data_IF_649549206100
#
_entry.id   IF_649549206100
#
_cell.length_a   1.000
_cell.length_b   1.000
_cell.length_c   1.000
_cell.angle_alpha   90.00
_cell.angle_beta   90.00
_cell.angle_gamma   90.00
#
_symmetry.space_group_name_H-M   'P 1'
#
loop_
_entity.id
_entity.type
_entity.pdbx_description
1 polymer ?
#
# COMPACT_ATOMS: atom_id res chain seq x y z
N UNK A 1 -1.33 20.38 11.44
CA UNK A 1 -0.48 20.21 10.87
C UNK A 1 -0.66 19.23 9.25
N UNK A 2 -1.19 19.22 8.80
CA UNK A 2 -1.49 17.99 8.01
C UNK A 2 -0.27 17.68 7.19
N UNK A 3 0.21 16.74 6.78
CA UNK A 3 1.30 16.69 5.55
C UNK A 3 0.51 16.00 4.93
N UNK A 4 0.05 16.44 3.57
CA UNK A 4 -1.02 15.98 2.37
C UNK A 4 0.23 14.88 1.43
N UNK A 5 -0.12 13.69 1.37
CA UNK A 5 0.10 12.58 0.80
C UNK A 5 0.14 13.09 -0.42
N UNK A 6 1.06 13.74 -1.24
CA UNK A 6 1.20 13.85 -2.65
C UNK A 6 2.19 12.61 -3.22
N UNK A 7 1.64 11.89 -3.93
CA UNK A 7 2.80 10.96 -4.41
C UNK A 7 1.97 9.78 -5.59
N UNK A 8 0.97 10.09 -6.80
CA UNK A 8 0.33 9.75 -7.41
C UNK A 8 1.75 8.83 -7.83
N UNK A 9 1.18 7.67 -8.03
CA UNK A 9 1.65 6.31 -8.53
C UNK A 9 0.79 5.76 -9.58
N UNK A 10 1.01 6.29 -10.79
CA UNK A 10 0.33 5.74 -12.05
C UNK A 10 0.28 4.31 -11.64
N UNK A 11 -0.87 3.82 -11.86
CA UNK A 11 -0.98 2.32 -11.84
C UNK A 11 -1.28 1.88 -13.00
N UNK A 12 -1.30 0.75 -13.67
CA UNK A 12 -0.99 0.29 -14.99
C UNK A 12 -2.48 -0.42 -14.86
N UNK A 13 -3.45 -0.29 -14.05
CA UNK A 13 -4.96 -0.70 -14.11
C UNK A 13 -5.92 -0.16 -15.41
N UNK A 14 -5.46 1.01 -15.82
CA UNK A 14 -6.10 2.00 -16.86
C UNK A 14 -5.79 2.43 -18.33
N UNK A 15 -4.94 2.09 -18.66
CA UNK A 15 -4.39 2.61 -19.72
C UNK A 15 -3.51 1.47 -20.78
N UNK A 16 -4.09 1.27 -21.77
CA UNK A 16 -3.97 1.24 -23.24
C UNK A 16 -5.47 1.37 -23.77
N UNK A 17 -5.89 2.52 -24.42
CA UNK A 17 -6.40 2.20 -25.58
C UNK A 17 -6.63 3.72 -26.33
N UNK A 18 -5.73 3.64 -27.54
CA UNK A 18 -6.72 4.90 -28.49
C UNK A 18 -7.34 3.97 -29.35
N UNK A 19 -8.79 4.52 -29.24
CA UNK A 19 -9.63 4.70 -30.38
C UNK A 19 -10.86 5.27 -30.54
N UNK A 20 -11.04 6.41 -31.87
CA UNK A 20 -12.15 6.99 -32.22
C UNK A 20 -13.33 6.35 -32.81
N UNK A 21 -14.43 7.31 -31.70
CA UNK A 21 -16.29 7.28 -32.49
C UNK A 21 -16.93 5.92 -32.18
N UNK A 22 -18.16 6.50 -31.05
CA UNK A 22 -18.87 5.70 -30.86
C UNK A 22 -19.96 4.33 -31.86
N UNK A 23 -20.04 4.29 -30.24
CA UNK A 23 -21.65 3.24 -30.66
C UNK A 23 -21.76 3.31 -29.11
N UNK A 24 -22.49 3.97 -28.29
CA UNK A 24 -23.20 3.56 -27.08
C UNK A 24 -23.41 1.84 -26.61
N UNK A 25 -22.73 1.31 -25.99
CA UNK A 25 -22.91 0.29 -25.18
C UNK A 25 -23.46 0.57 -24.02
N UNK A 26 -24.83 0.26 -23.07
CA UNK A 26 -24.85 0.24 -21.79
C UNK A 26 -24.76 -1.01 -21.01
N UNK A 27 -23.43 -1.11 -20.52
CA UNK A 27 -23.04 -2.41 -20.40
C UNK A 27 -22.73 -2.10 -18.63
N UNK A 28 -23.73 -2.08 -17.36
CA UNK A 28 -23.42 -2.38 -16.34
C UNK A 28 -23.13 -3.92 -16.39
N UNK A 29 -21.78 -4.52 -15.92
CA UNK A 29 -21.59 -5.22 -15.50
C UNK A 29 -19.61 -5.27 -15.16
N UNK A 30 -19.98 -5.03 -13.66
CA UNK A 30 -18.70 -5.15 -12.92
C UNK A 30 -18.27 -6.64 -13.22
N UNK A 31 -17.38 -6.75 -13.47
CA UNK A 31 -16.82 -7.90 -13.25
C UNK A 31 -16.73 -8.42 -12.27
N UNK A 32 -17.50 -10.15 -11.99
CA UNK A 32 -17.40 -10.63 -11.35
C UNK A 32 -16.39 -11.06 -10.32
N UNK A 33 -16.51 -10.82 -8.86
CA UNK A 33 -15.66 -11.32 -8.16
C UNK A 33 -15.22 -13.26 -7.83
N UNK A 34 -13.67 -13.60 -8.33
CA UNK A 34 -13.86 -14.95 -8.20
C UNK A 34 -14.33 -15.52 -6.90
N UNK A 35 -15.28 -16.43 -6.69
CA UNK A 35 -16.50 -17.11 -5.96
C UNK A 35 -15.81 -17.14 -4.38
N UNK A 36 -14.57 -17.61 -4.62
CA UNK A 36 -13.77 -18.46 -3.70
C UNK A 36 -12.96 -17.07 -2.96
N UNK A 37 -12.68 -15.74 -3.40
CA UNK A 37 -11.78 -15.01 -2.79
C UNK A 37 -12.44 -14.38 -1.59
N UNK A 38 -12.49 -14.05 0.04
CA UNK A 38 -12.79 -13.33 0.73
C UNK A 38 -12.78 -11.77 0.25
N UNK A 39 -14.41 -11.31 0.75
CA UNK A 39 -14.37 -10.06 0.14
C UNK A 39 -13.51 -9.10 1.00
N UNK A 40 -13.11 -8.23 0.22
CA UNK A 40 -11.90 -7.24 0.31
C UNK A 40 -12.66 -6.34 1.83
N UNK A 41 -11.73 -5.87 2.31
CA UNK A 41 -12.24 -5.16 3.22
C UNK A 41 -13.19 -3.34 3.00
N UNK A 42 -14.01 -2.78 3.60
CA UNK A 42 -14.50 -1.66 2.71
C UNK A 42 -13.16 -0.38 2.85
N UNK A 43 -13.38 0.55 2.37
CA UNK A 43 -12.16 1.93 2.75
C UNK A 43 -12.72 2.49 4.51
N UNK A 44 -11.73 2.60 5.01
CA UNK A 44 -12.00 3.29 6.56
C UNK A 44 -12.29 5.04 6.44
N UNK A 45 -12.44 5.15 5.31
CA UNK A 45 -13.07 6.49 5.14
C UNK A 45 -13.98 7.12 4.66
N UNK A 46 -14.36 6.07 3.56
CA UNK A 46 -15.71 6.82 2.76
C UNK A 46 -16.28 5.21 3.05
N UNK A 47 -16.20 4.07 3.37
CA UNK A 47 -17.24 2.91 3.54
C UNK A 47 -16.83 2.25 2.08
N UNK A 48 -16.77 2.54 0.94
CA UNK A 48 -16.61 1.91 -0.51
C UNK A 48 -15.53 0.78 -0.31
N UNK A 49 -16.15 0.21 -1.29
CA UNK A 49 -15.67 -1.39 -2.01
C UNK A 49 -14.15 -0.90 -2.28
N UNK A 50 -13.14 -1.85 -1.90
CA UNK A 50 -11.99 -1.88 -1.90
C UNK A 50 -11.12 -2.69 -3.08
N UNK A 51 -10.12 -2.75 -3.88
CA UNK A 51 -9.60 -3.55 -5.08
C UNK A 51 -8.33 -3.59 -4.39
N UNK A 52 -8.24 -4.98 -4.57
CA UNK A 52 -6.66 -5.45 -4.42
C UNK A 52 -5.72 -5.03 -5.92
N UNK A 53 -4.57 -4.47 -5.69
CA UNK A 53 -3.92 -4.17 -6.91
C UNK A 53 -2.66 -4.37 -6.60
N UNK A 54 -1.70 -4.24 -7.42
CA UNK A 54 0.21 -4.89 -7.22
C UNK A 54 0.62 -3.51 -7.94
N UNK A 55 1.65 -3.66 -7.04
CA UNK A 55 2.76 -2.40 -7.55
C UNK A 55 3.10 -2.86 -8.83
N UNK A 56 3.76 -2.21 -9.54
CA UNK A 56 4.51 -1.96 -10.74
C UNK A 56 6.03 -2.69 -10.28
N UNK A 57 6.33 -3.22 -11.68
CA UNK A 57 8.16 -4.23 -10.97
C UNK A 57 9.30 -3.00 -11.20
N UNK A 58 8.94 -1.78 -12.01
CA UNK A 58 9.69 -0.73 -12.08
C UNK A 58 9.44 0.14 -10.45
N UNK A 59 8.86 -0.29 -9.94
CA UNK A 59 8.74 0.80 -8.42
C UNK A 59 9.98 0.90 -7.42
N UNK A 60 10.78 1.36 -8.06
CA UNK A 60 12.06 1.84 -7.35
C UNK A 60 12.06 2.00 -5.43
N UNK A 61 10.79 2.02 -4.81
CA UNK A 61 10.56 2.43 -3.70
C UNK A 61 10.71 0.81 -3.16
N UNK A 62 11.32 -0.18 -3.56
CA UNK A 62 11.55 -1.52 -2.68
C UNK A 62 10.25 -2.04 -2.47
N UNK A 63 9.48 -1.70 -3.02
CA UNK A 63 7.44 -1.99 -2.77
C UNK A 63 7.29 -2.65 -4.51
N UNK A 64 8.04 -3.09 -5.33
CA UNK A 64 7.94 -3.71 -6.41
C UNK A 64 7.39 -5.15 -6.22
N UNK A 65 6.11 -5.18 -7.10
CA UNK A 65 5.50 -6.94 -7.13
C UNK A 65 4.55 -7.29 -5.74
N UNK A 66 4.44 -5.97 -4.91
CA UNK A 66 3.65 -6.01 -3.80
C UNK A 66 2.17 -5.87 -4.30
N UNK A 67 1.48 -6.94 -3.37
CA UNK A 67 -0.14 -6.33 -3.55
C UNK A 67 -0.86 -5.72 -2.29
N UNK A 68 -1.78 -4.88 -2.86
CA UNK A 68 -2.69 -3.60 -1.88
C UNK A 68 -3.80 -3.40 -1.91
N UNK A 69 -4.50 -2.85 -1.36
CA UNK A 69 -5.87 -2.63 -1.21
C UNK A 69 -5.54 -1.13 -1.70
N UNK A 70 -6.80 -0.96 -2.79
CA UNK A 70 -6.98 0.94 -3.11
C UNK A 70 -8.79 1.07 -2.96
N UNK A 71 -9.00 2.06 -2.73
CA UNK A 71 -10.25 2.56 -2.62
C UNK A 71 -10.17 3.28 -3.90
N UNK A 72 -11.48 2.65 -4.66
CA UNK A 72 -11.56 3.30 -6.40
C UNK A 72 -12.14 4.96 -6.12
N UNK A 73 -13.36 5.26 -5.11
CA UNK A 73 -13.39 6.34 -4.71
C UNK A 73 -12.65 7.09 -4.39
N UNK A 74 -12.10 7.22 -3.14
CA UNK A 74 -11.13 7.87 -2.57
C UNK A 74 -9.81 8.14 -3.48
N UNK A 75 -9.17 7.24 -4.48
CA UNK A 75 -8.06 7.02 -5.54
C UNK A 75 -6.99 6.65 -4.44
N UNK A 76 -7.42 6.12 -3.14
CA UNK A 76 -6.09 6.34 -2.14
C UNK A 76 -5.73 4.62 -2.23
N UNK A 77 -4.90 4.80 -1.96
CA UNK A 77 -3.42 3.39 -1.45
C UNK A 77 -4.02 3.13 0.36
N UNK A 78 -4.73 1.85 0.28
CA UNK A 78 -5.17 2.07 2.20
C UNK A 78 -4.12 0.97 2.39
N UNK A 79 -3.79 -0.68 2.40
CA UNK A 79 -2.48 -1.13 3.25
C UNK A 79 -2.29 -2.16 2.18
N UNK A 80 -0.92 -2.60 2.49
CA UNK A 80 -0.39 -3.58 2.20
C UNK A 80 -1.02 -5.23 2.39
N UNK A 81 -1.44 -6.16 1.86
CA UNK A 81 -1.65 -7.20 2.09
C UNK A 81 -1.00 -8.27 2.26
N UNK A 82 0.12 -8.36 1.80
CA UNK A 82 1.05 -9.45 2.24
C UNK A 82 1.47 -9.37 3.56
N UNK A 83 2.19 -10.28 3.99
CA UNK A 83 2.82 -10.37 5.39
C UNK A 83 3.93 -9.50 5.75
N UNK A 84 4.72 -9.12 4.68
CA UNK A 84 6.27 -8.59 4.80
C UNK A 84 6.16 -7.42 6.27
N UNK A 85 6.98 -7.48 6.43
CA UNK A 85 6.92 -6.18 7.58
C UNK A 85 5.76 -6.72 9.01
N UNK A 86 5.48 -7.50 8.82
CA UNK A 86 4.33 -7.99 10.50
C UNK A 86 5.11 -8.90 11.06
N UNK A 87 5.31 -8.54 12.42
CA UNK A 87 5.71 -9.33 13.64
C UNK A 87 5.34 -9.05 14.79
N UNK A 88 5.33 -9.74 15.67
CA UNK A 88 4.18 -10.11 16.89
C UNK A 88 4.88 -9.11 18.03
N UNK A 89 6.29 -8.60 16.97
CA UNK A 89 7.24 -7.94 18.36
C UNK A 89 7.31 -6.96 17.75
N UNK A 90 6.47 -5.93 17.08
CA UNK A 90 5.90 -5.18 16.28
C UNK A 90 4.94 -4.12 17.43
N UNK A 91 5.12 -2.68 17.62
CA UNK A 91 3.89 -2.69 18.74
C UNK A 91 2.71 -2.29 18.26
N UNK A 92 1.79 -2.47 19.12
CA UNK A 92 0.05 -2.70 18.76
C UNK A 92 -0.41 -1.22 18.08
N UNK A 93 -0.61 -1.53 17.26
CA UNK A 93 -1.95 -0.08 16.97
C UNK A 93 -3.20 -0.01 17.37
N UNK A 94 -3.92 1.09 17.30
CA UNK A 94 -5.30 1.50 17.94
C UNK A 94 -6.13 0.09 17.52
N UNK A 95 -6.23 -0.85 16.36
CA UNK A 95 -6.62 -2.32 16.12
C UNK A 95 -6.43 -3.10 17.40
N UNK A 96 -5.65 -3.06 18.30
CA UNK A 96 -5.18 -4.02 19.22
C UNK A 96 -4.45 -5.11 18.45
N UNK A 97 -3.68 -4.88 16.99
CA UNK A 97 -3.07 -5.95 16.61
C UNK A 97 -1.79 -5.70 16.02
N UNK A 98 -0.81 -5.91 16.21
CA UNK A 98 0.66 -5.87 16.17
C UNK A 98 0.66 -5.34 14.51
N UNK A 99 1.60 -3.97 14.66
CA UNK A 99 1.60 -2.93 13.51
C UNK A 99 2.84 -3.77 12.50
N UNK A 100 2.87 -2.85 10.84
CA UNK A 100 3.62 -3.36 10.08
C UNK A 100 4.91 -2.35 10.17
N UNK A 101 5.90 -2.65 9.83
CA UNK A 101 7.01 -2.15 9.96
C UNK A 101 7.25 -1.62 8.59
N UNK A 102 7.76 -0.38 8.09
CA UNK A 102 8.13 0.14 6.40
C UNK A 102 9.24 1.02 6.15
N UNK A 103 9.42 0.93 5.05
CA UNK A 103 10.55 1.83 4.58
C UNK A 103 9.95 2.92 3.81
N UNK A 104 9.94 4.26 4.75
CA UNK A 104 9.54 5.58 3.84
C UNK A 104 9.96 5.41 2.45
N UNK A 105 9.56 6.37 1.52
CA UNK A 105 10.37 6.68 0.35
C UNK A 105 11.83 7.01 0.16
N UNK A 106 12.50 7.17 -1.01
CA UNK A 106 13.44 8.02 -1.08
C UNK A 106 13.89 9.03 -0.88
N UNK A 107 12.88 9.89 -0.92
CA UNK A 107 12.58 11.44 -0.75
C UNK A 107 12.18 11.23 0.66
N UNK A 108 12.07 10.53 1.54
CA UNK A 108 12.06 10.93 3.04
C UNK A 108 12.92 9.99 3.79
N UNK A 109 14.07 9.89 3.37
CA UNK A 109 15.26 9.44 3.83
C UNK A 109 15.36 8.09 4.12
N UNK A 110 14.54 7.17 3.71
CA UNK A 110 14.35 5.57 3.91
C UNK A 110 14.30 5.08 5.66
N UNK A 111 13.52 6.51 6.30
CA UNK A 111 12.96 5.83 7.73
C UNK A 111 12.44 4.65 7.98
N UNK A 112 12.43 3.69 8.86
CA UNK A 112 12.09 2.43 9.02
C UNK A 112 10.51 3.17 10.30
N UNK A 113 9.07 2.89 10.12
CA UNK A 113 8.29 3.53 10.58
C UNK A 113 7.40 1.78 10.70
N UNK A 114 6.54 2.38 11.65
CA UNK A 114 5.22 1.48 12.03
C UNK A 114 4.20 2.04 11.65
N UNK A 115 3.26 1.20 11.17
CA UNK A 115 1.68 1.53 10.81
C UNK A 115 1.12 0.14 11.04
N UNK A 116 -0.74 0.67 11.05
CA UNK A 116 -1.64 -0.39 11.44
C UNK A 116 -1.61 -1.00 9.96
N UNK A 117 -1.44 -2.87 10.31
CA UNK A 117 -1.22 -3.46 9.22
C UNK A 117 -2.76 -3.84 8.44
N UNK A 118 -3.43 -3.32 8.76
CA UNK A 118 -4.84 -3.75 8.14
C UNK A 118 -5.28 -2.36 7.25
N UNK A 119 -4.64 -0.78 7.65
CA UNK A 119 -4.75 0.19 7.26
C UNK A 119 -6.54 0.58 7.61
N UNK A 120 -7.11 0.21 8.97
CA UNK A 120 -8.37 0.48 9.53
C UNK A 120 -8.19 1.22 10.25
N UNK A 121 -6.74 1.48 11.50
CA UNK A 121 -6.80 2.80 11.71
C UNK A 121 -5.66 3.38 10.94
N UNK A 122 -5.74 5.10 11.74
CA UNK A 122 -4.47 6.06 11.18
C UNK A 122 -3.16 5.77 11.74
N UNK A 123 -2.76 4.75 12.76
CA UNK A 123 -1.78 4.31 13.50
C UNK A 123 -0.75 4.58 12.77
N UNK A 124 0.68 5.42 13.60
CA UNK A 124 2.10 5.87 12.92
C UNK A 124 2.85 6.35 14.23
N UNK A 125 3.70 5.32 13.60
CA UNK A 125 5.31 5.34 14.97
C UNK A 125 6.44 5.50 14.15
N UNK A 126 7.55 5.94 14.70
CA UNK A 126 8.69 6.19 14.45
C UNK A 126 9.56 4.98 14.71
N UNK A 127 9.99 4.08 13.73
CA UNK A 127 11.53 3.15 14.53
C UNK A 127 12.64 3.29 14.98
N UNK A 128 12.79 3.44 15.97
CA UNK A 128 13.96 4.38 16.90
C UNK A 128 14.97 3.25 17.37
N UNK A 129 16.51 3.47 17.57
CA UNK A 129 17.19 3.11 18.04
C UNK A 129 17.23 2.93 19.27
N UNK A 130 18.19 2.73 19.86
CA UNK A 130 18.53 2.69 21.61
C UNK A 130 18.61 4.39 21.94
N UNK A 131 19.19 5.11 21.17
CA UNK A 131 19.17 6.89 21.26
C UNK A 131 18.41 6.98 21.37
N UNK A 132 17.70 6.85 20.24
CA UNK A 132 16.27 7.62 19.87
C UNK A 132 16.18 8.07 18.50
N UNK A 133 17.17 7.70 18.11
CA UNK A 133 16.89 8.24 16.71
C UNK A 133 16.54 7.29 15.34
N UNK A 134 15.53 7.44 14.87
CA UNK A 134 14.83 6.74 13.60
C UNK A 134 15.78 5.91 12.77
N UNK A 135 15.97 4.76 12.83
CA UNK A 135 16.42 3.84 12.01
C UNK A 135 16.33 4.08 10.50
N UNK A 136 17.00 4.32 9.68
CA UNK A 136 16.89 4.09 8.39
C UNK A 136 17.91 3.56 7.25
N UNK A 137 17.28 2.91 6.57
CA UNK A 137 18.30 2.09 5.55
C UNK A 137 18.81 2.53 4.52
N UNK A 138 19.96 2.26 4.26
CA UNK A 138 20.99 2.75 2.96
C UNK A 138 20.34 2.38 1.59
N UNK A 139 20.32 2.93 0.80
CA UNK A 139 19.71 3.01 -0.65
C UNK A 139 20.17 1.39 -1.10
N UNK A 140 21.36 1.32 -1.47
CA UNK A 140 22.02 -0.50 -1.20
C UNK A 140 21.03 -1.70 -0.39
N UNK A 141 21.36 -1.41 0.54
CA UNK A 141 19.99 -2.47 1.30
C UNK A 141 19.18 -2.61 1.24
N UNK A 142 18.32 -1.39 1.18
CA UNK A 142 16.87 -1.63 -0.02
C UNK A 142 16.69 -2.39 -1.24
N UNK A 143 17.98 -1.90 -1.96
CA UNK A 143 17.59 -2.54 -3.18
C UNK A 143 17.70 -4.11 -3.15
N UNK A 144 18.71 -4.60 -2.04
CA UNK A 144 19.42 -5.88 -2.30
C UNK A 144 18.04 -6.72 -1.46
N UNK A 145 16.82 -6.24 -0.29
CA UNK A 145 16.22 -6.73 0.55
C UNK A 145 14.96 -6.98 -0.71
N UNK A 146 14.60 -5.99 -1.11
CA UNK A 146 13.90 -6.20 -2.50
C UNK A 146 13.87 -7.24 -3.86
N UNK A 147 14.92 -7.71 -3.67
CA UNK A 147 14.89 -8.67 -4.62
C UNK A 147 15.29 -10.37 -4.00
N UNK A 148 15.70 -9.72 -3.05
CA UNK A 148 15.40 -11.56 -1.98
C UNK A 148 14.02 -12.07 -1.41
N UNK A 149 13.15 -11.08 -1.71
CA UNK A 149 11.88 -11.23 -1.15
C UNK A 149 10.89 -11.96 -2.95
N UNK A 150 11.19 -13.13 -2.76
CA UNK A 150 10.05 -14.13 -3.68
C UNK A 150 9.68 -14.66 -3.46
#
# INVERSE_FOLDING_TARGET
MGAGWRGLLACKCCLSAPFKSMVAVKTSDAMAPCPFSPPSPPCPICGQPTTTCVTRTSNRNGNAGRPYLKCGSCRKFITFVDKRGISSKNPECVCGKASRIQVAGKGKGRGLHYVCQSGACDFFDVARNKDGDQISLTEKLVEDLARILI
#
